data_IF_162552809364
#
_entry.id   IF_162552809364
#
_cell.length_a   1.000
_cell.length_b   1.000
_cell.length_c   1.000
_cell.angle_alpha   90.00
_cell.angle_beta   90.00
_cell.angle_gamma   90.00
#
_symmetry.space_group_name_H-M   'P 1'
#
loop_
_entity.id
_entity.type
_entity.pdbx_description
1 polymer ?
#
# COMPACT_ATOMS: atom_id res chain seq x y z
N UNK A 1 -23.38 5.69 -9.42
CA UNK A 1 -22.69 4.10 -9.91
C UNK A 1 -21.60 3.89 -9.29
N UNK A 2 -21.89 2.32 -8.58
CA UNK A 2 -21.00 1.44 -7.93
C UNK A 2 -19.51 1.78 -8.57
N UNK A 3 -18.74 1.72 -7.59
CA UNK A 3 -17.19 2.55 -7.79
C UNK A 3 -16.27 0.75 -8.08
N UNK A 4 -15.63 1.01 -9.20
CA UNK A 4 -14.88 -0.12 -9.49
C UNK A 4 -13.40 0.37 -9.31
N UNK A 5 -12.64 -0.54 -9.08
CA UNK A 5 -11.01 -0.74 -8.46
C UNK A 5 -10.36 -1.82 -9.05
N UNK A 6 -9.64 -1.08 -9.99
CA UNK A 6 -7.94 -2.64 -10.27
C UNK A 6 -7.14 -2.39 -8.88
N UNK A 7 -7.07 -3.85 -8.51
CA UNK A 7 -6.19 -3.80 -7.59
C UNK A 7 -5.06 -5.13 -8.29
N UNK A 8 -3.76 -4.92 -8.03
CA UNK A 8 -2.87 -5.38 -9.18
C UNK A 8 -1.50 -5.62 -7.79
N UNK A 9 -1.36 -7.13 -7.15
CA UNK A 9 -0.90 -7.33 -5.94
C UNK A 9 -0.38 -9.16 -5.84
N UNK A 10 0.40 -9.72 -5.89
CA UNK A 10 0.55 -10.88 -5.56
C UNK A 10 -0.73 -11.59 -4.53
N UNK A 11 -0.98 -12.90 -5.25
CA UNK A 11 -1.89 -13.58 -4.31
C UNK A 11 -0.75 -14.51 -3.26
N UNK A 12 -1.06 -14.59 -2.37
CA UNK A 12 -0.57 -15.50 -1.30
C UNK A 12 -1.88 -16.33 -0.66
N UNK A 13 -1.72 -17.69 -0.92
CA UNK A 13 -2.81 -18.55 -0.47
C UNK A 13 -3.29 -18.66 1.05
N UNK A 14 -1.98 -18.14 1.62
CA UNK A 14 -2.73 -18.70 3.31
C UNK A 14 -2.04 -17.17 3.83
N UNK A 15 -2.77 -16.52 4.55
CA UNK A 15 -2.25 -15.26 5.21
C UNK A 15 -2.93 -14.49 4.58
N UNK A 16 -2.79 -12.86 5.39
CA UNK A 16 -3.38 -11.78 5.45
C UNK A 16 -2.22 -10.65 4.59
N UNK A 17 -2.26 -11.14 3.13
CA UNK A 17 -1.69 -9.62 2.88
C UNK A 17 -1.65 -9.62 1.66
N UNK A 18 -1.28 -8.67 0.85
CA UNK A 18 -1.58 -8.69 -0.97
C UNK A 18 -3.30 -8.65 -1.02
N UNK A 19 -3.18 -9.20 -2.27
CA UNK A 19 -5.07 -9.43 -2.92
C UNK A 19 -6.10 -10.53 -1.42
N UNK A 20 -5.43 -10.94 -0.71
CA UNK A 20 -6.22 -11.77 0.33
C UNK A 20 -6.69 -10.21 1.36
N UNK A 21 -6.07 -9.00 1.36
CA UNK A 21 -6.68 -8.10 2.08
C UNK A 21 -7.47 -7.25 1.12
N UNK A 22 -6.64 -6.93 -0.29
CA UNK A 22 -6.96 -5.52 -0.52
C UNK A 22 -8.79 -5.84 -1.21
N UNK A 23 -8.87 -7.24 -1.75
CA UNK A 23 -10.30 -7.44 -2.48
C UNK A 23 -11.21 -7.51 -1.28
N UNK A 24 -10.81 -8.10 -0.16
CA UNK A 24 -12.17 -8.39 0.64
C UNK A 24 -12.41 -7.14 1.36
N UNK A 25 -11.60 -6.05 1.90
CA UNK A 25 -11.73 -4.48 2.37
C UNK A 25 -12.62 -3.77 1.31
N UNK A 26 -12.05 -3.58 0.20
CA UNK A 26 -12.29 -3.03 -0.77
C UNK A 26 -14.05 -3.35 -1.64
N UNK A 27 -14.12 -4.94 -1.29
CA UNK A 27 -15.71 -5.03 -1.58
C UNK A 27 -16.44 -4.54 -0.55
N UNK A 28 -16.23 -5.28 0.75
CA UNK A 28 -16.97 -4.18 1.75
C UNK A 28 -17.39 -3.17 2.06
N UNK A 29 -16.31 -1.96 1.06
CA UNK A 29 -16.64 -1.07 1.39
C UNK A 29 -17.60 -0.33 0.07
N UNK A 30 -17.93 -1.24 -0.53
CA UNK A 30 -18.93 -1.43 -1.78
C UNK A 30 -18.43 -0.95 -3.02
N UNK A 31 -17.22 -1.37 -3.52
CA UNK A 31 -16.19 -1.49 -4.31
C UNK A 31 -16.36 -2.50 -5.05
N UNK A 32 -16.91 -2.33 -6.63
CA UNK A 32 -16.54 -3.42 -7.41
C UNK A 32 -14.99 -3.65 -8.00
N UNK A 33 -14.25 -4.63 -6.78
CA UNK A 33 -12.90 -4.97 -7.18
C UNK A 33 -12.90 -5.84 -8.02
N UNK A 34 -12.06 -5.68 -9.33
CA UNK A 34 -11.09 -6.48 -10.20
C UNK A 34 -9.85 -6.92 -9.56
N UNK A 35 -9.55 -8.10 -9.67
CA UNK A 35 -7.90 -8.45 -9.71
C UNK A 35 -7.06 -8.57 -10.46
N UNK A 36 -5.78 -8.56 -10.80
CA UNK A 36 -4.96 -9.09 -11.28
C UNK A 36 -3.88 -9.47 -10.62
N UNK A 37 -3.35 -11.10 -10.25
CA UNK A 37 -2.19 -11.47 -9.72
C UNK A 37 -1.13 -11.35 -10.31
N UNK A 38 -0.02 -10.54 -9.64
CA UNK A 38 1.27 -10.78 -10.36
C UNK A 38 2.42 -11.53 -9.96
N UNK A 39 1.70 -12.40 -8.73
CA UNK A 39 2.49 -13.72 -8.17
C UNK A 39 1.24 -14.53 -7.72
N UNK A 40 1.84 -15.97 -7.83
CA UNK A 40 0.76 -16.60 -6.68
C UNK A 40 1.95 -17.60 -5.30
N UNK A 41 1.27 -17.14 -4.58
CA UNK A 41 2.32 -17.57 -3.70
C UNK A 41 1.47 -18.77 -2.44
N UNK A 42 2.12 -19.51 -2.07
CA UNK A 42 1.56 -20.69 -0.83
C UNK A 42 1.33 -20.02 0.34
N UNK A 43 2.08 -19.44 0.54
CA UNK A 43 1.84 -18.41 1.78
C UNK A 43 2.80 -16.88 1.16
N UNK A 44 2.77 -16.12 2.41
CA UNK A 44 3.63 -14.79 1.95
C UNK A 44 4.90 -15.11 2.66
N UNK A 45 5.97 -13.94 2.10
CA UNK A 45 7.18 -14.72 2.32
C UNK A 45 7.82 -13.67 4.06
N UNK A 46 6.90 -13.24 4.64
CA UNK A 46 7.05 -12.83 6.17
C UNK A 46 7.39 -14.15 6.77
N UNK A 47 8.13 -14.87 7.82
CA UNK A 47 8.56 -15.79 8.63
C UNK A 47 8.03 -17.56 8.20
N UNK A 48 7.47 -17.23 6.71
CA UNK A 48 7.57 -18.84 6.61
C UNK A 48 8.54 -19.33 5.73
N UNK A 49 8.93 -20.39 5.61
CA UNK A 49 10.00 -20.91 4.47
C UNK A 49 9.12 -22.33 4.05
N UNK A 50 10.08 -21.91 2.81
CA UNK A 50 9.73 -23.39 1.60
C UNK A 50 8.64 -23.14 1.29
N UNK A 51 7.95 -21.77 1.25
CA UNK A 51 6.83 -21.80 0.34
C UNK A 51 6.95 -21.56 -1.50
N UNK A 52 6.35 -21.95 -1.93
CA UNK A 52 5.81 -22.10 -3.81
C UNK A 52 5.67 -20.51 -4.40
N UNK A 53 6.10 -20.26 -5.12
CA UNK A 53 5.84 -19.40 -5.62
C UNK A 53 6.11 -19.46 -7.58
N UNK A 54 5.05 -18.77 -7.82
CA UNK A 54 5.15 -18.70 -9.54
C UNK A 54 4.98 -17.41 -9.82
N UNK A 55 5.85 -16.62 -10.52
CA UNK A 55 5.84 -15.36 -11.27
C UNK A 55 5.10 -15.49 -12.21
N UNK A 56 3.90 -14.59 -12.34
CA UNK A 56 2.16 -14.07 -13.09
C UNK A 56 2.91 -12.89 -13.90
N UNK A 57 4.59 -12.39 -14.26
CA UNK A 57 4.93 -11.43 -15.68
C UNK A 57 3.84 -11.86 -16.58
N UNK A 58 4.88 -12.96 -17.02
CA UNK A 58 4.09 -13.63 -18.42
C UNK A 58 2.84 -12.73 -18.87
N UNK A 59 1.81 -13.27 -17.54
CA UNK A 59 0.13 -12.85 -17.96
C UNK A 59 -0.06 -11.46 -18.11
N UNK A 60 0.59 -10.86 -17.35
CA UNK A 60 0.17 -9.17 -17.05
C UNK A 60 0.12 -9.05 -18.32
N UNK A 61 1.14 -9.05 -19.05
CA UNK A 61 0.44 -7.76 -20.81
C UNK A 61 -0.61 -8.76 -21.41
N UNK A 62 -0.76 -10.08 -21.31
CA UNK A 62 -2.13 -11.03 -22.07
C UNK A 62 -3.19 -10.58 -21.42
N UNK A 63 -3.06 -10.42 -20.37
CA UNK A 63 -4.57 -9.71 -19.28
C UNK A 63 -4.75 -7.88 -19.52
N UNK A 64 -3.67 -7.45 -18.94
CA UNK A 64 -3.83 -5.77 -19.91
C UNK A 64 -4.88 -5.73 -21.64
N UNK A 65 -4.24 -6.36 -22.10
CA UNK A 65 -4.34 -6.29 -24.07
C UNK A 65 -5.79 -6.79 -23.66
N UNK A 66 -6.41 -7.77 -23.15
CA UNK A 66 -7.62 -8.90 -23.06
C UNK A 66 -8.40 -7.29 -22.44
N UNK A 67 -8.15 -6.94 -21.09
CA UNK A 67 -9.07 -5.84 -20.47
C UNK A 67 -9.74 -4.90 -21.08
N UNK A 68 -8.57 -4.23 -21.48
CA UNK A 68 -8.80 -3.14 -22.64
C UNK A 68 -9.75 -3.24 -24.07
N UNK A 69 -9.98 -4.61 -24.29
CA UNK A 69 -11.02 -5.00 -25.01
C UNK A 69 -11.97 -4.72 -24.91
N UNK A 70 -12.30 -4.70 -23.41
CA UNK A 70 -13.40 -4.73 -22.64
C UNK A 70 -14.35 -3.15 -22.53
N UNK A 71 -13.60 -2.14 -22.90
CA UNK A 71 -14.44 -1.08 -22.77
C UNK A 71 -14.30 -0.96 -21.17
N UNK A 72 -13.86 -1.43 -20.23
CA UNK A 72 -13.72 -1.17 -18.80
C UNK A 72 -13.45 0.13 -18.43
N UNK A 73 -14.26 0.82 -17.24
CA UNK A 73 -13.59 2.27 -16.55
C UNK A 73 -13.22 1.71 -15.28
N UNK A 74 -12.22 1.99 -14.57
CA UNK A 74 -11.72 1.84 -13.29
C UNK A 74 -11.51 3.11 -12.89
N UNK A 75 -12.60 3.43 -11.64
CA UNK A 75 -12.40 4.73 -10.61
C UNK A 75 -11.45 4.79 -9.91
N UNK A 76 -10.48 3.83 -9.49
CA UNK A 76 -9.19 3.33 -8.67
C UNK A 76 -8.25 2.39 -9.55
N UNK A 77 -7.24 2.50 -9.87
CA UNK A 77 -5.88 1.50 -9.96
C UNK A 77 -5.32 1.35 -8.53
N UNK A 78 -5.08 0.44 -7.73
CA UNK A 78 -3.69 -0.07 -6.83
C UNK A 78 -2.97 -1.18 -7.21
N UNK A 79 -2.03 -0.69 -6.93
CA UNK A 79 -0.62 -1.95 -6.82
C UNK A 79 -0.47 -1.25 -5.56
N UNK A 80 0.48 -2.93 -4.87
CA UNK A 80 1.15 -3.10 -4.07
C UNK A 80 2.55 -4.04 -4.69
N UNK A 81 3.21 -5.34 -3.64
CA UNK A 81 3.95 -5.62 -4.12
C UNK A 81 4.19 -6.15 -5.29
N UNK A 82 5.52 -5.69 -6.12
CA UNK A 82 5.99 -6.04 -7.14
C UNK A 82 7.18 -6.76 -6.83
N UNK A 83 7.71 -8.11 -8.08
CA UNK A 83 8.33 -8.83 -7.57
C UNK A 83 9.91 -8.30 -8.41
N UNK A 84 9.72 -7.69 -9.64
CA UNK A 84 10.87 -7.04 -10.13
C UNK A 84 10.64 -5.36 -11.37
N UNK A 85 11.58 -5.39 -11.37
CA UNK A 85 11.62 -3.85 -12.02
C UNK A 85 10.67 -3.99 -13.28
N UNK A 86 10.60 -4.98 -14.26
CA UNK A 86 10.52 -5.76 -15.56
C UNK A 86 8.28 -5.45 -15.02
N UNK A 87 8.29 -6.01 -13.66
CA UNK A 87 6.87 -5.92 -13.89
C UNK A 87 6.61 -4.65 -12.99
N UNK A 88 7.03 -3.48 -12.98
CA UNK A 88 6.66 -2.00 -13.00
C UNK A 88 6.80 -1.30 -14.13
N UNK A 89 7.39 -1.78 -15.52
CA UNK A 89 7.40 -1.59 -16.15
C UNK A 89 6.01 -1.71 -16.88
N UNK A 90 5.94 -3.12 -17.12
CA UNK A 90 4.23 -3.77 -17.48
C UNK A 90 3.51 -2.96 -16.76
N UNK A 91 3.45 -2.90 -15.50
CA UNK A 91 2.17 -1.72 -15.04
C UNK A 91 2.31 -0.52 -15.30
N UNK A 92 3.19 0.27 -15.44
CA UNK A 92 3.09 1.82 -16.42
C UNK A 92 2.76 1.69 -18.03
N UNK A 93 2.95 0.62 -18.63
CA UNK A 93 2.00 0.39 -19.37
C UNK A 93 0.58 -0.50 -19.36
N UNK A 94 -0.05 -0.90 -18.29
CA UNK A 94 -1.26 -1.21 -17.97
C UNK A 94 -1.99 -0.26 -17.63
N UNK A 95 -1.11 0.50 -16.84
CA UNK A 95 -1.71 2.60 -16.35
C UNK A 95 -2.38 2.81 -17.52
N UNK A 96 -1.50 2.86 -18.44
CA UNK A 96 -1.50 3.46 -20.03
C UNK A 96 -2.60 2.62 -20.94
N UNK A 97 -3.13 1.61 -20.36
CA UNK A 97 -4.17 1.20 -21.61
C UNK A 97 -5.45 1.17 -20.68
N UNK A 98 -5.08 0.84 -19.51
CA UNK A 98 -7.24 0.86 -18.89
C UNK A 98 -7.41 2.02 -17.75
N UNK A 99 -6.33 2.85 -17.52
CA UNK A 99 -6.80 4.35 -16.81
C UNK A 99 -6.86 5.57 -17.73
N UNK A 100 -7.70 6.25 -17.53
CA UNK A 100 -8.07 7.99 -17.75
C UNK A 100 -7.38 8.80 -16.50
N UNK A 101 -8.10 9.92 -17.31
CA UNK A 101 -7.93 10.98 -15.95
C UNK A 101 -8.78 11.07 -14.96
N UNK A 102 -9.52 10.22 -15.02
CA UNK A 102 -10.59 10.22 -13.56
C UNK A 102 -10.04 9.14 -12.92
N UNK A 103 -9.43 7.93 -13.12
CA UNK A 103 -8.62 7.33 -12.61
C UNK A 103 -7.98 7.50 -11.52
N UNK A 104 -8.02 6.79 -9.96
CA UNK A 104 -7.52 7.51 -8.60
C UNK A 104 -6.32 6.39 -9.00
N UNK A 105 -4.97 6.51 -9.10
CA UNK A 105 -3.65 5.74 -9.08
C UNK A 105 -3.10 6.16 -7.98
N UNK A 106 -3.12 4.88 -6.99
CA UNK A 106 -2.82 4.75 -5.78
C UNK A 106 -1.88 3.66 -5.75
N UNK A 107 -0.63 4.15 -4.79
CA UNK A 107 0.41 2.91 -5.21
C UNK A 107 0.97 2.51 -3.88
N UNK A 108 0.88 1.51 -2.71
CA UNK A 108 1.48 0.84 -2.24
C UNK A 108 2.70 0.38 -2.37
N UNK A 109 4.47 1.49 -2.02
CA UNK A 109 5.41 1.24 -3.01
C UNK A 109 5.55 -0.93 -2.27
N UNK A 110 5.43 -1.39 -1.90
CA UNK A 110 5.74 -2.64 -0.46
C UNK A 110 7.02 -3.41 -1.28
N UNK A 111 8.15 -2.84 -1.15
CA UNK A 111 9.78 -3.34 -1.48
C UNK A 111 10.63 -3.01 -0.18
N UNK A 112 10.01 -2.45 0.85
CA UNK A 112 11.07 -2.63 1.63
C UNK A 112 10.66 -2.35 2.94
N UNK A 113 11.36 -2.57 4.03
CA UNK A 113 10.80 -2.39 5.80
C UNK A 113 12.17 -2.96 6.37
N UNK A 114 12.03 -2.24 7.73
CA UNK A 114 13.41 -2.21 8.41
C UNK A 114 14.58 -1.57 8.12
N UNK A 115 14.44 -0.73 7.48
CA UNK A 115 15.92 -0.17 6.71
C UNK A 115 16.57 -1.36 5.80
N UNK A 116 15.66 -2.17 5.17
CA UNK A 116 16.38 -3.27 4.16
C UNK A 116 15.40 -3.39 3.24
N UNK A 117 15.22 -4.02 2.13
CA UNK A 117 14.79 -4.49 0.86
C UNK A 117 14.44 -5.62 1.12
N UNK A 118 13.16 -6.27 1.04
CA UNK A 118 12.94 -7.54 0.48
C UNK A 118 13.34 -8.66 -0.04
N UNK A 119 13.84 -9.52 0.49
CA UNK A 119 14.80 -11.13 0.44
C UNK A 119 15.03 -11.19 -1.14
N UNK A 120 13.54 -11.03 -1.75
CA UNK A 120 13.24 -11.25 -3.44
C UNK A 120 13.50 -9.76 -4.39
N UNK A 121 13.40 -8.67 -3.74
CA UNK A 121 13.73 -7.47 -4.27
C UNK A 121 14.80 -6.98 -4.88
N UNK A 122 15.33 -7.02 -6.33
CA UNK A 122 16.45 -6.49 -6.30
C UNK A 122 17.16 -4.62 -6.42
N UNK A 123 18.66 -4.95 -6.43
CA UNK A 123 18.86 -3.37 -6.30
C UNK A 123 17.94 -2.25 -7.50
N UNK A 124 17.81 -2.67 -8.28
CA UNK A 124 16.86 -1.18 -8.89
C UNK A 124 15.54 -1.28 -8.93
N UNK A 125 14.93 -1.54 -7.91
CA UNK A 125 13.37 -1.43 -7.33
C UNK A 125 13.40 -0.15 -7.10
N UNK A 126 14.32 0.18 -6.04
CA UNK A 126 13.54 1.72 -5.62
C UNK A 126 13.17 2.74 -6.78
N UNK A 127 14.29 2.69 -7.67
CA UNK A 127 14.51 3.73 -9.14
C UNK A 127 13.50 3.23 -9.91
N UNK A 128 13.04 2.03 -10.22
CA UNK A 128 11.50 1.20 -11.08
C UNK A 128 10.61 2.12 -10.29
N UNK A 129 10.45 2.12 -9.00
CA UNK A 129 9.10 2.11 -8.08
C UNK A 129 9.15 3.79 -7.86
N UNK A 130 10.50 4.29 -8.29
CA UNK A 130 10.22 5.74 -7.91
C UNK A 130 9.38 6.53 -9.15
N UNK A 131 9.14 5.64 -10.60
CA UNK A 131 8.92 5.66 -11.78
C UNK A 131 7.37 5.99 -11.73
N UNK A 132 7.13 4.96 -10.82
CA UNK A 132 5.44 4.40 -10.81
C UNK A 132 4.42 5.12 -9.95
N UNK A 133 5.62 5.77 -8.16
CA UNK A 133 4.98 6.62 -7.54
C UNK A 133 5.04 7.97 -8.20
N UNK A 134 5.47 8.23 -9.40
CA UNK A 134 5.73 10.10 -9.70
C UNK A 134 4.33 10.22 -10.74
N UNK A 135 3.95 8.91 -11.49
CA UNK A 135 2.15 8.69 -11.79
C UNK A 135 1.01 8.66 -11.10
N UNK A 136 1.30 8.57 -9.56
CA UNK A 136 -0.03 8.13 -8.37
C UNK A 136 -0.55 9.62 -8.21
N UNK A 137 -1.16 9.26 -8.05
CA UNK A 137 -2.57 10.08 -6.65
C UNK A 137 -2.37 10.42 -5.29
N UNK A 138 -1.98 9.10 -5.19
CA UNK A 138 -1.80 8.77 -3.99
C UNK A 138 -0.26 7.90 -3.56
N UNK A 139 0.34 7.67 -2.69
CA UNK A 139 1.67 7.00 -2.50
C UNK A 139 1.10 6.68 -1.01
N UNK A 140 1.56 6.01 -0.60
CA UNK A 140 1.73 5.08 0.89
C UNK A 140 2.91 4.25 1.32
N UNK A 141 4.10 4.78 0.98
CA UNK A 141 5.04 4.19 1.32
C UNK A 141 5.20 4.48 2.72
N UNK A 142 6.08 3.33 3.58
CA UNK A 142 6.26 2.84 5.37
C UNK A 142 8.03 4.26 5.04
N UNK A 143 8.08 4.59 6.50
CA UNK A 143 9.55 5.59 6.01
C UNK A 143 10.84 5.28 5.79
N UNK A 144 10.71 3.32 5.53
CA UNK A 144 12.12 2.52 4.59
C UNK A 144 12.13 2.86 3.01
N UNK A 145 10.58 2.67 2.98
CA UNK A 145 10.48 3.03 1.08
C UNK A 145 10.64 4.52 1.02
N UNK A 146 9.83 5.41 1.82
CA UNK A 146 10.11 7.03 1.72
C UNK A 146 11.46 6.99 1.48
N UNK A 147 12.58 6.43 2.28
CA UNK A 147 14.33 6.56 2.40
C UNK A 147 14.31 5.76 1.19
N UNK A 148 14.49 5.25 0.52
CA UNK A 148 14.71 5.06 -0.42
C UNK A 148 14.03 5.10 -2.10
N UNK A 149 12.95 5.36 -2.01
CA UNK A 149 12.84 6.81 -2.97
C UNK A 149 13.25 7.44 -3.09
N UNK A 150 13.71 8.22 -1.64
CA UNK A 150 14.27 9.57 -1.88
C UNK A 150 15.95 9.71 -2.25
N UNK A 151 15.98 8.27 -2.04
CA UNK A 151 18.10 8.03 -2.47
C UNK A 151 18.46 8.25 -0.89
N UNK A 152 17.64 8.28 0.31
CA UNK A 152 18.22 8.98 1.39
C UNK A 152 18.66 7.77 2.46
N UNK A 153 20.00 8.08 3.35
CA UNK A 153 19.30 6.93 4.47
C UNK A 153 18.69 6.88 5.21
N UNK A 154 17.90 5.48 5.66
CA UNK A 154 16.68 5.07 6.51
C UNK A 154 16.96 6.08 7.79
N UNK A 155 16.09 6.76 8.47
CA UNK A 155 16.64 7.20 9.31
C UNK A 155 16.38 6.15 11.03
N UNK A 156 15.67 5.19 10.91
CA UNK A 156 15.37 4.65 12.08
C UNK A 156 14.80 5.05 12.88
N UNK A 157 15.20 5.15 14.37
CA UNK A 157 14.33 5.47 15.48
C UNK A 157 14.62 6.73 15.51
N UNK A 158 15.63 7.52 15.11
CA UNK A 158 16.16 8.76 15.01
C UNK A 158 15.63 9.67 13.78
N UNK A 159 14.43 9.90 13.66
CA UNK A 159 13.69 10.68 13.26
C UNK A 159 12.67 11.69 14.00
N UNK A 160 12.66 12.95 13.63
CA UNK A 160 12.01 13.72 13.87
C UNK A 160 11.01 14.51 12.87
N UNK A 161 10.03 15.09 13.51
CA UNK A 161 9.00 16.03 12.42
C UNK A 161 9.22 16.82 11.41
N UNK A 162 10.64 17.81 11.05
CA UNK A 162 11.26 18.13 10.39
C UNK A 162 11.82 17.02 8.86
N UNK A 163 12.14 16.37 9.92
CA UNK A 163 12.76 14.83 8.94
C UNK A 163 11.79 14.61 8.19
N UNK A 164 10.36 14.41 8.85
CA UNK A 164 9.72 13.45 8.01
C UNK A 164 8.81 14.48 7.27
N UNK A 165 8.67 15.86 7.60
CA UNK A 165 8.53 16.75 6.72
C UNK A 165 9.33 16.91 5.05
N UNK A 166 10.66 16.76 5.44
CA UNK A 166 11.09 16.57 4.25
C UNK A 166 10.88 15.98 3.48
N UNK A 167 10.80 14.47 3.98
CA UNK A 167 10.33 13.25 3.70
C UNK A 167 8.81 13.09 2.68
N UNK A 168 8.34 14.00 3.07
CA UNK A 168 6.73 14.26 2.41
C UNK A 168 7.29 15.10 1.45
N UNK A 169 7.73 16.22 1.49
CA UNK A 169 7.85 17.15 0.18
C UNK A 169 8.68 16.67 -0.87
N UNK A 170 9.73 15.77 -0.61
CA UNK A 170 10.45 15.26 -1.65
C UNK A 170 10.10 14.29 -2.64
N UNK A 171 8.67 13.78 -1.29
CA UNK A 171 7.93 12.12 -2.36
C UNK A 171 7.11 13.07 -3.29
N UNK A 172 6.39 14.33 -2.93
CA UNK A 172 4.97 15.13 -3.81
C UNK A 172 6.37 15.66 -4.76
N UNK A 173 7.80 15.87 -4.55
CA UNK A 173 8.16 16.17 -5.59
C UNK A 173 8.53 15.32 -6.83
N UNK A 174 8.94 14.04 -6.27
CA UNK A 174 8.65 13.12 -7.38
C UNK A 174 7.39 12.89 -8.26
N UNK A 175 6.28 13.18 -8.14
CA UNK A 175 5.22 13.66 -8.60
C UNK A 175 3.62 13.38 -8.41
N UNK A 176 3.80 12.51 -7.27
CA UNK A 176 2.50 12.42 -6.94
C UNK A 176 1.74 13.62 -5.96
N UNK A 177 0.62 13.72 -5.95
CA UNK A 177 -0.59 14.26 -5.23
C UNK A 177 -0.55 14.67 -3.50
N UNK A 178 -0.92 13.50 -3.48
CA UNK A 178 -0.48 12.62 -1.71
C UNK A 178 -0.12 12.04 -1.03
N UNK A 179 0.95 12.38 -0.40
CA UNK A 179 2.18 11.12 0.09
C UNK A 179 1.20 10.68 1.84
N UNK A 180 1.49 9.83 2.14
CA UNK A 180 1.19 9.04 3.53
C UNK A 180 2.19 8.39 3.58
N UNK A 181 2.72 8.74 4.73
CA UNK A 181 4.26 7.96 4.98
C UNK A 181 3.53 7.12 6.17
N UNK A 182 3.28 5.86 6.06
CA UNK A 182 3.22 4.89 7.25
C UNK A 182 4.91 4.57 8.29
N UNK A 183 4.45 3.95 9.41
CA UNK A 183 5.84 3.44 10.26
C UNK A 183 6.51 4.82 10.89
N UNK A 184 5.62 5.88 10.91
CA UNK A 184 6.58 6.79 11.81
C UNK A 184 6.05 7.01 13.26
N UNK A 185 7.23 7.00 13.92
CA UNK A 185 7.51 7.28 15.61
C UNK A 185 8.03 8.23 15.99
N UNK A 186 7.86 9.03 17.11
CA UNK A 186 8.81 9.90 18.09
C UNK A 186 8.91 9.60 19.37
N UNK A 187 8.08 8.32 19.76
CA UNK A 187 8.64 8.09 20.87
C UNK A 187 8.51 6.49 21.37
N UNK A 188 8.40 5.56 21.75
CA UNK A 188 8.61 3.89 21.77
C UNK A 188 7.33 3.63 22.18
N UNK A 189 5.77 4.66 22.81
CA UNK A 189 4.92 3.94 22.65
C UNK A 189 3.26 4.16 21.46
N UNK A 190 4.20 4.99 21.14
CA UNK A 190 3.05 5.44 19.84
C UNK A 190 3.82 4.75 18.24
N UNK A 191 2.77 4.68 17.23
CA UNK A 191 3.33 4.65 15.87
C UNK A 191 2.00 5.00 15.31
N UNK A 192 2.43 5.58 13.91
CA UNK A 192 1.35 6.17 13.21
C UNK A 192 2.19 6.84 11.74
N UNK A 193 1.14 7.71 10.94
CA UNK A 193 1.84 8.35 10.21
C UNK A 193 1.64 9.83 9.91
N UNK A 194 2.04 10.33 8.62
CA UNK A 194 2.49 11.41 7.99
C UNK A 194 1.55 11.86 6.80
N UNK A 195 1.36 12.59 6.88
CA UNK A 195 0.55 12.54 5.32
C UNK A 195 0.39 14.52 4.99
N UNK A 196 0.70 14.64 3.60
CA UNK A 196 0.77 15.73 3.28
C UNK A 196 0.36 15.32 1.50
N UNK A 197 -0.43 17.14 1.25
CA UNK A 197 -0.91 17.29 -0.24
C UNK A 197 -0.55 17.78 -0.84
N UNK A 198 -0.59 18.22 -2.14
CA UNK A 198 0.20 19.28 -2.77
C UNK A 198 -1.17 20.03 -3.00
N UNK A 199 -2.56 20.10 -2.88
CA UNK A 199 -3.49 20.65 -3.07
C UNK A 199 -3.77 21.50 -1.37
N UNK A 200 -3.33 20.83 -0.32
CA UNK A 200 -3.00 21.59 0.89
C UNK A 200 -2.42 22.73 0.59
N UNK A 201 -3.05 24.07 1.44
CA UNK A 201 -2.65 24.89 2.29
C UNK A 201 -1.43 25.21 2.67
N UNK A 202 -1.09 24.07 3.44
CA UNK A 202 -0.50 23.70 4.74
C UNK A 202 1.06 23.05 3.82
N UNK A 203 1.80 23.54 4.79
CA UNK A 203 3.48 23.21 3.64
C UNK A 203 4.04 22.27 5.12
N UNK A 204 3.61 21.82 5.85
CA UNK A 204 3.99 20.74 6.91
C UNK A 204 2.78 19.99 6.70
N UNK A 205 3.52 18.65 6.84
CA UNK A 205 2.28 17.13 6.76
C UNK A 205 1.66 17.31 8.28
N UNK A 206 0.34 16.86 8.20
CA UNK A 206 -0.52 16.38 9.12
C UNK A 206 0.41 14.78 9.86
N UNK A 207 0.44 15.09 11.38
CA UNK A 207 0.59 13.31 12.37
C UNK A 207 -0.73 13.11 12.89
N UNK A 208 -0.93 12.02 12.57
CA UNK A 208 -1.66 10.88 13.59
C UNK A 208 -0.91 9.92 13.87
N UNK A 209 -1.54 9.32 15.29
CA UNK A 209 -0.89 8.06 15.92
C UNK A 209 -1.88 7.77 16.86
N UNK A 210 -1.60 6.41 16.67
CA UNK A 210 -2.19 4.99 17.90
C UNK A 210 -1.02 5.07 18.63
N UNK A 211 -1.62 4.28 19.75
CA UNK A 211 -0.67 3.24 20.81
C UNK A 211 0.01 2.20 20.00
N UNK A 212 1.26 1.84 20.26
CA UNK A 212 1.99 0.67 19.85
C UNK A 212 1.87 -0.16 19.90
N UNK A 213 1.70 -1.34 19.70
CA UNK A 213 1.57 -2.92 19.94
C UNK A 213 3.06 -3.34 20.12
N UNK A 214 3.28 -4.35 20.83
CA UNK A 214 4.76 -4.97 20.63
C UNK A 214 4.53 -6.27 20.15
N UNK A 215 5.36 -6.64 19.07
CA UNK A 215 5.04 -7.85 17.70
C UNK A 215 5.57 -7.09 16.79
N UNK A 216 5.68 -7.65 15.50
CA UNK A 216 5.69 -8.19 14.09
C UNK A 216 4.07 -8.49 13.43
N UNK A 217 3.47 -7.38 12.77
CA UNK A 217 2.53 -7.56 12.32
C UNK A 217 2.63 -7.37 10.71
N UNK A 218 2.80 -8.75 10.58
CA UNK A 218 1.95 -8.59 8.72
C UNK A 218 1.29 -8.56 8.12
N UNK A 219 1.26 -8.12 7.10
CA UNK A 219 0.12 -7.15 6.40
C UNK A 219 -1.12 -6.09 6.65
N UNK A 220 0.06 -5.44 7.51
CA UNK A 220 -0.85 -3.84 8.22
C UNK A 220 -0.61 -2.68 7.14
N UNK A 221 0.78 -3.29 6.34
CA UNK A 221 0.52 -2.20 5.39
C UNK A 221 -0.73 -2.09 4.29
N UNK A 222 -0.97 -3.45 3.63
CA UNK A 222 -1.88 -3.70 3.07
C UNK A 222 -3.50 -3.37 3.67
N UNK A 223 -3.97 -3.97 4.90
CA UNK A 223 -4.77 -3.16 5.53
C UNK A 223 -5.04 -2.10 5.51
N UNK A 224 -4.05 -1.21 5.84
CA UNK A 224 -4.48 0.26 6.34
C UNK A 224 -4.31 0.74 4.47
N UNK A 225 -3.47 0.78 3.83
CA UNK A 225 -3.30 1.14 2.45
C UNK A 225 -5.23 0.52 1.72
N UNK A 226 -5.29 -0.16 1.98
CA UNK A 226 -6.62 -0.49 1.63
C UNK A 226 -8.18 -0.43 2.04
N UNK A 227 -8.07 0.28 3.46
CA UNK A 227 -8.85 1.11 4.01
C UNK A 227 -8.77 2.32 3.63
N UNK A 228 -7.41 3.21 3.42
CA UNK A 228 -7.18 4.36 2.90
C UNK A 228 -7.60 4.53 1.51
N UNK A 229 -7.69 3.66 0.67
CA UNK A 229 -8.11 3.26 -0.45
C UNK A 229 -9.56 3.83 -0.77
N UNK A 230 -10.38 2.27 0.25
CA UNK A 230 -11.92 2.57 0.21
C UNK A 230 -12.18 4.08 1.11
N UNK A 231 -11.74 4.41 1.81
CA UNK A 231 -12.28 6.15 2.33
C UNK A 231 -12.27 6.84 1.10
N UNK A 232 -10.82 6.67 0.20
CA UNK A 232 -10.84 8.03 -0.87
C UNK A 232 -11.98 7.69 -2.20
N UNK A 233 -12.60 6.29 -1.89
CA UNK A 233 -13.57 6.18 -3.39
C UNK A 233 -14.76 5.99 -2.97
N UNK A 234 -14.90 6.44 -1.50
CA UNK A 234 -15.93 6.93 -0.69
C UNK A 234 -16.36 8.45 -0.20
N UNK A 235 -15.46 9.25 -1.17
CA UNK A 235 -15.36 10.51 -1.14
C UNK A 235 -15.01 10.92 0.03
N UNK A 236 -14.43 10.52 1.29
CA UNK A 236 -13.79 11.24 2.09
C UNK A 236 -12.50 11.69 2.08
N UNK A 237 -12.83 13.21 2.64
CA UNK A 237 -11.33 13.71 2.56
C UNK A 237 -10.14 13.03 2.98
N UNK A 238 -9.19 13.07 2.61
CA UNK A 238 -7.47 12.20 2.45
C UNK A 238 -7.25 11.81 4.12
N UNK A 239 -6.95 13.01 5.02
CA UNK A 239 -7.02 12.80 5.98
C UNK A 239 -8.10 12.12 6.62
N UNK A 240 -9.34 12.39 6.35
CA UNK A 240 -10.74 11.28 7.18
C UNK A 240 -10.02 10.24 6.71
N UNK A 241 -10.10 9.72 5.50
CA UNK A 241 -10.03 8.89 4.76
C UNK A 241 -8.47 7.55 5.69
N UNK A 242 -7.23 8.51 6.05
CA UNK A 242 -6.46 7.86 6.27
C UNK A 242 -6.38 7.81 7.86
N UNK A 243 -7.07 9.24 8.16
CA UNK A 243 -7.64 8.71 10.08
C UNK A 243 -8.12 7.25 10.33
N UNK A 244 -9.68 6.95 9.45
CA UNK A 244 -9.85 5.84 9.76
C UNK A 244 -8.97 4.71 9.37
N UNK A 245 -8.45 4.42 8.48
CA UNK A 245 -7.44 3.07 7.84
C UNK A 245 -6.82 2.88 9.25
N UNK A 246 -6.02 4.09 9.60
CA UNK A 246 -5.18 3.94 11.21
C UNK A 246 -5.88 3.12 12.26
N UNK A 247 -7.29 3.76 12.35
CA UNK A 247 -7.89 3.29 13.54
C UNK A 247 -8.72 1.86 13.63
N UNK A 248 -9.04 1.56 11.95
CA UNK A 248 -8.95 0.18 11.23
C UNK A 248 -8.27 -0.86 11.80
N UNK A 249 -7.06 -0.43 11.26
CA UNK A 249 -5.82 -1.36 11.07
C UNK A 249 -4.77 -1.32 13.06
N UNK A 250 -5.43 -0.57 14.05
CA UNK A 250 -4.73 -0.41 14.97
C UNK A 250 -6.10 -1.48 15.85
N UNK A 251 -7.30 -1.67 15.33
CA UNK A 251 -8.24 -2.16 16.24
C UNK A 251 -8.04 -3.79 15.54
N UNK A 252 -7.75 -4.11 13.95
CA UNK A 252 -7.15 -5.05 13.61
C UNK A 252 -6.17 -6.27 14.32
N UNK A 253 -4.96 -4.91 15.08
CA UNK A 253 -3.86 -5.64 15.87
C UNK A 253 -4.62 -5.88 17.28
N UNK A 254 -5.36 -5.10 17.38
CA UNK A 254 -6.37 -5.58 19.09
C UNK A 254 -6.69 -6.90 19.00
N UNK A 255 -7.39 -6.54 17.84
CA UNK A 255 -8.47 -7.96 17.54
C UNK A 255 -7.47 -9.16 17.43
N UNK A 256 -6.45 -9.53 16.80
CA UNK A 256 -5.10 -10.44 16.68
C UNK A 256 -4.68 -10.92 17.94
N UNK A 257 -4.51 -10.30 19.18
CA UNK A 257 -4.07 -10.07 20.28
C UNK A 257 -4.36 -10.84 20.99
N UNK A 258 -5.84 -10.23 21.51
CA UNK A 258 -6.99 -10.80 21.84
C UNK A 258 -7.53 -12.10 21.80
N UNK A 259 -7.61 -12.54 20.52
CA UNK A 259 -7.61 -13.93 19.99
C UNK A 259 -6.27 -15.17 19.87
N UNK A 260 -4.92 -14.57 20.64
CA UNK A 260 -4.11 -14.95 20.92
C UNK A 260 -3.75 -15.69 19.28
N UNK A 261 -4.21 -15.31 17.83
CA UNK A 261 -3.44 -15.97 17.06
C UNK A 261 -2.18 -15.59 16.65
N UNK A 262 -1.18 -16.60 15.92
CA UNK A 262 0.20 -16.21 15.68
C UNK A 262 0.05 -15.45 14.78
N UNK A 263 0.85 -14.07 14.94
CA UNK A 263 0.69 -12.99 14.38
C UNK A 263 1.80 -13.04 12.98
N UNK A 264 2.47 -13.95 12.13
CA UNK A 264 2.93 -14.53 11.33
C UNK A 264 1.42 -14.49 9.91
N UNK A 265 0.24 -14.91 10.22
CA UNK A 265 -0.50 -15.02 9.43
C UNK A 265 -1.28 -14.09 9.36
N UNK A 266 -0.81 -12.69 9.93
CA UNK A 266 -1.76 -11.52 9.43
C UNK A 266 -2.35 -11.37 10.51
N UNK A 267 -2.86 -9.63 10.51
CA UNK A 267 -3.68 -8.90 11.44
C UNK A 267 -5.39 -9.33 11.21
N UNK A 268 -6.32 -9.79 12.05
CA UNK A 268 -7.44 -9.86 11.95
C UNK A 268 -8.85 -8.92 11.05
N UNK A 269 -8.06 -8.42 10.21
CA UNK A 269 -9.08 -7.28 9.68
C UNK A 269 -10.82 -7.47 9.10
N UNK A 270 -10.80 -8.28 9.83
CA UNK A 270 -12.37 -9.26 9.15
C UNK A 270 -13.15 -8.48 10.35
N UNK A 271 -12.90 -8.69 11.20
CA UNK A 271 -13.50 -7.94 12.36
C UNK A 271 -14.06 -6.70 12.48
N UNK A 272 -13.46 -6.31 11.28
CA UNK A 272 -14.06 -4.34 11.75
C UNK A 272 -14.31 -4.07 10.15
N UNK A 273 -14.63 -5.05 9.36
CA UNK A 273 -15.10 -5.21 8.00
C UNK A 273 -16.61 -4.31 8.09
N UNK A 274 -17.06 -4.37 9.01
CA UNK A 274 -18.79 -4.27 9.22
C UNK A 274 -18.83 -2.39 9.74
N UNK A 275 -17.77 -2.02 9.93
CA UNK A 275 -17.26 -0.84 10.15
C UNK A 275 -17.38 0.13 9.10
N UNK A 276 -17.10 -0.36 7.67
CA UNK A 276 -17.34 0.19 6.21
C UNK A 276 -18.56 0.88 5.88
#
# INVERSE_FOLDING_TARGET
>A
MQKRALAVHDLSCVGRCSLTVALPILSAAGVNTAVIPTALLSTHTGEFTGYTHLDLSDQLSPITAHLATLGLHFDAFYSGYLASGAQVEQILSMLDQLCDSETHIFVDPAFADHGRRYSLIDESMPAQMRRLCARANTIVPNLTEAAFLLERPYPGERCDRALIGDYCRGLLELGAENVIITDVSFSPEETGIALLSRSSSASEPEFLFRSRFDGVFHGTGDVFASFALAGILQAMPLKAAAERALDLTHESIEWTLREGQPLRYGVQFERVLKKL
#
